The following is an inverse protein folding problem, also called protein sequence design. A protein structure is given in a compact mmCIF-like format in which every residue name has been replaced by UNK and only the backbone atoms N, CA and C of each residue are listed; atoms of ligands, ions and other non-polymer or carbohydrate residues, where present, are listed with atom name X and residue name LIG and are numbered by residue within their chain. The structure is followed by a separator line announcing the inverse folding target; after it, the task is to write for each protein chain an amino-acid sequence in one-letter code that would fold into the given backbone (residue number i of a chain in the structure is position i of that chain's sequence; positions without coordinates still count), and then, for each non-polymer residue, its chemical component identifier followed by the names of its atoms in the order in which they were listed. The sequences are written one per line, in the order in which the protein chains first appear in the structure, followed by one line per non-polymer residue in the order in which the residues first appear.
data_IF_932306624273
#
_entry.id   IF_932306624273
#
_cell.length_a   1.000
_cell.length_b   1.000
_cell.length_c   1.000
_cell.angle_alpha   90.00
_cell.angle_beta   90.00
_cell.angle_gamma   90.00
#
_symmetry.space_group_name_H-M   'P 1'
#
loop_
_entity.id
_entity.type
_entity.pdbx_description
1 polymer ?
#
# COMPACT_ATOMS: atom_id res chain seq x y z
N UNK A 1 53.99 94.09 -41.46
CA UNK A 1 53.14 95.31 -41.34
C UNK A 1 51.71 95.20 -41.56
N UNK A 2 51.03 95.92 -40.31
CA UNK A 2 49.48 96.10 -40.56
C UNK A 2 49.24 95.30 -39.08
N UNK A 3 48.90 95.84 -37.96
CA UNK A 3 47.60 95.99 -37.46
C UNK A 3 46.73 96.71 -38.04
N UNK A 4 45.44 96.56 -37.76
CA UNK A 4 44.62 96.48 -36.71
C UNK A 4 43.19 96.04 -36.42
N UNK A 5 42.84 95.71 -35.09
CA UNK A 5 41.87 95.90 -34.41
C UNK A 5 40.46 96.51 -34.97
N UNK A 6 39.33 95.99 -34.24
CA UNK A 6 38.00 96.26 -33.32
C UNK A 6 36.82 96.13 -33.84
N UNK A 7 36.26 96.19 -32.71
CA UNK A 7 34.91 96.35 -32.27
C UNK A 7 33.64 95.79 -32.96
N UNK A 8 32.60 95.41 -32.29
CA UNK A 8 30.99 95.98 -32.32
C UNK A 8 30.35 94.51 -32.70
N UNK A 9 29.54 93.87 -31.76
CA UNK A 9 28.51 94.21 -31.54
C UNK A 9 27.03 93.83 -31.79
N UNK A 10 26.18 92.71 -31.41
CA UNK A 10 24.69 92.73 -32.27
C UNK A 10 24.50 91.08 -32.06
N UNK A 11 24.81 90.31 -31.36
CA UNK A 11 23.29 90.29 -30.56
C UNK A 11 22.64 89.00 -31.27
N UNK A 12 22.22 87.96 -31.32
CA UNK A 12 20.76 86.91 -31.25
C UNK A 12 20.89 85.49 -30.75
N UNK A 13 20.55 84.79 -29.86
CA UNK A 13 19.78 83.35 -30.19
C UNK A 13 20.45 82.27 -30.26
N UNK A 14 19.97 81.35 -29.12
CA UNK A 14 20.63 79.65 -29.53
C UNK A 14 21.22 79.44 -28.36
N UNK A 15 20.44 78.68 -27.93
CA UNK A 15 20.95 78.13 -26.24
C UNK A 15 21.51 76.41 -27.02
N UNK A 16 22.89 76.46 -26.51
CA UNK A 16 23.26 75.27 -26.92
C UNK A 16 22.78 74.15 -25.45
N UNK A 17 22.42 73.15 -25.98
CA UNK A 17 22.10 71.73 -25.13
C UNK A 17 22.22 70.58 -25.97
N UNK A 18 23.47 70.04 -25.17
CA UNK A 18 24.90 69.32 -26.50
C UNK A 18 24.01 67.62 -26.49
N UNK A 19 24.28 67.34 -27.55
CA UNK A 19 24.50 65.81 -28.14
C UNK A 19 24.49 64.99 -27.74
N UNK A 20 24.18 64.28 -26.48
CA UNK A 20 25.00 63.26 -25.66
C UNK A 20 24.01 61.50 -25.90
N UNK A 21 24.89 61.08 -26.45
CA UNK A 21 24.43 59.78 -27.36
C UNK A 21 23.94 58.74 -26.55
N UNK A 22 22.53 58.41 -26.47
CA UNK A 22 22.08 57.08 -25.68
C UNK A 22 22.00 55.70 -26.36
N UNK A 23 22.59 54.74 -26.54
CA UNK A 23 22.87 53.41 -26.73
C UNK A 23 21.33 52.97 -26.73
N UNK A 24 20.72 52.52 -27.22
CA UNK A 24 19.56 51.42 -28.06
C UNK A 24 19.72 50.06 -26.72
N UNK A 25 19.07 49.96 -26.01
CA UNK A 25 18.67 49.21 -24.45
C UNK A 25 17.57 48.26 -25.23
N UNK A 26 18.07 47.66 -26.34
CA UNK A 26 17.13 45.87 -26.51
C UNK A 26 18.38 44.96 -26.42
N UNK A 27 17.93 44.45 -25.37
CA UNK A 27 18.03 42.68 -24.74
C UNK A 27 18.17 42.96 -23.51
N UNK A 28 17.11 43.43 -22.37
CA UNK A 28 17.09 42.24 -21.06
C UNK A 28 16.39 41.20 -21.18
N UNK A 29 16.73 40.54 -21.30
CA UNK A 29 16.38 39.14 -21.23
C UNK A 29 14.86 38.95 -20.38
N UNK A 30 13.74 39.16 -20.41
CA UNK A 30 12.95 39.11 -19.71
C UNK A 30 12.86 37.26 -19.38
N UNK A 31 13.55 37.21 -18.21
CA UNK A 31 13.32 36.00 -17.29
C UNK A 31 11.96 36.12 -17.13
N UNK A 32 10.86 36.04 -17.05
CA UNK A 32 9.79 35.69 -16.53
C UNK A 32 9.51 34.89 -15.30
N UNK A 33 9.81 35.27 -13.55
CA UNK A 33 9.80 33.80 -13.37
C UNK A 33 8.57 33.31 -12.98
N UNK A 34 8.56 32.01 -13.33
CA UNK A 34 7.76 31.00 -13.62
C UNK A 34 6.83 31.43 -12.72
N UNK A 35 5.02 31.11 -12.98
CA UNK A 35 3.99 31.75 -13.08
C UNK A 35 4.06 30.57 -11.17
N UNK A 36 3.31 31.16 -10.00
CA UNK A 36 3.25 30.30 -8.90
C UNK A 36 2.38 28.59 -9.14
N UNK A 37 1.80 28.73 -10.05
CA UNK A 37 1.11 27.48 -10.84
C UNK A 37 2.42 26.58 -10.87
N UNK A 38 3.31 26.98 -12.12
CA UNK A 38 4.43 26.22 -12.65
C UNK A 38 4.96 25.53 -11.38
N UNK A 39 5.21 26.62 -10.57
CA UNK A 39 6.44 26.31 -9.35
C UNK A 39 5.61 25.39 -8.38
N UNK A 40 4.33 25.16 -8.17
CA UNK A 40 3.52 24.50 -7.72
C UNK A 40 3.71 22.62 -8.03
N UNK A 41 3.80 22.52 -9.20
CA UNK A 41 3.82 21.41 -10.25
C UNK A 41 5.23 21.07 -10.29
N UNK A 42 6.43 21.95 -10.44
CA UNK A 42 7.87 21.62 -10.28
C UNK A 42 7.99 20.91 -8.92
N UNK A 43 7.35 21.59 -8.03
CA UNK A 43 7.83 20.92 -6.84
C UNK A 43 7.74 19.89 -6.68
N UNK A 44 5.99 19.34 -7.13
CA UNK A 44 5.34 18.27 -6.99
C UNK A 44 6.02 17.21 -7.47
N UNK A 45 6.32 17.38 -8.67
CA UNK A 45 7.43 16.75 -9.68
C UNK A 45 8.87 16.12 -8.92
N UNK A 46 9.20 17.18 -8.16
CA UNK A 46 10.38 16.71 -7.52
C UNK A 46 10.07 16.26 -6.14
N UNK A 47 9.50 16.22 -5.28
CA UNK A 47 8.68 15.46 -4.64
C UNK A 47 8.39 14.08 -4.84
N UNK A 48 7.62 13.84 -6.06
CA UNK A 48 7.78 12.28 -6.62
C UNK A 48 9.04 11.78 -6.57
N UNK A 49 10.07 12.29 -7.63
CA UNK A 49 11.77 12.01 -8.12
C UNK A 49 11.78 11.38 -7.10
N UNK A 50 12.26 11.95 -5.55
CA UNK A 50 12.66 11.40 -4.78
C UNK A 50 11.92 10.75 -3.66
N UNK A 51 10.67 10.04 -3.70
CA UNK A 51 10.02 9.96 -2.93
C UNK A 51 10.34 8.45 -3.06
N UNK A 52 10.64 7.15 -1.70
CA UNK A 52 10.19 6.43 -1.39
C UNK A 52 8.96 5.35 -1.78
N UNK A 53 9.49 4.11 -1.65
CA UNK A 53 8.31 3.59 -2.38
C UNK A 53 7.32 3.02 -1.03
N UNK A 54 8.46 3.07 0.25
CA UNK A 54 8.17 3.06 1.59
C UNK A 54 7.45 4.20 2.04
N UNK A 55 7.45 5.34 1.72
CA UNK A 55 6.86 6.99 2.11
C UNK A 55 5.39 6.52 2.59
N UNK A 56 4.92 6.63 3.58
CA UNK A 56 3.50 7.13 3.94
C UNK A 56 3.36 8.30 3.47
N UNK A 57 4.03 9.64 3.60
CA UNK A 57 4.06 10.79 3.58
C UNK A 57 3.22 11.53 2.17
N UNK A 58 1.85 11.57 2.38
CA UNK A 58 1.14 11.69 1.38
C UNK A 58 1.46 13.35 0.31
N UNK A 59 1.46 13.15 -0.89
CA UNK A 59 1.81 14.57 -2.00
C UNK A 59 0.73 15.97 -0.99
N UNK A 60 1.40 16.86 -0.86
CA UNK A 60 0.51 17.69 -0.60
C UNK A 60 -0.21 18.90 -1.68
N UNK A 61 -1.04 18.49 -1.83
CA UNK A 61 -2.00 19.28 -2.88
C UNK A 61 -2.34 21.21 -2.63
N UNK A 62 -1.67 21.85 -1.37
CA UNK A 62 -1.81 23.03 -1.37
C UNK A 62 -0.72 23.96 -2.24
N UNK A 63 -1.47 24.74 -2.94
CA UNK A 63 -0.92 26.03 -3.77
C UNK A 63 -1.12 24.55 -5.16
N UNK A 64 -1.24 23.83 -5.79
CA UNK A 64 -1.63 23.02 -7.05
C UNK A 64 -2.84 23.25 -7.85
N UNK A 65 -2.76 23.75 -8.87
CA UNK A 65 -4.07 24.23 -9.81
C UNK A 65 -5.09 23.41 -9.30
N UNK A 66 -6.34 23.85 -9.67
CA UNK A 66 -7.24 22.49 -9.64
C UNK A 66 -7.60 21.87 -10.16
N UNK A 67 -7.25 21.74 -11.70
CA UNK A 67 -6.39 20.79 -13.03
C UNK A 67 -6.05 19.71 -12.75
N UNK A 68 -4.84 20.24 -11.39
CA UNK A 68 -4.00 18.78 -11.29
C UNK A 68 -4.09 18.23 -10.15
N UNK A 69 -5.13 18.49 -8.83
CA UNK A 69 -6.14 17.97 -7.91
C UNK A 69 -6.09 16.67 -7.78
N UNK A 70 -7.20 16.22 -8.93
CA UNK A 70 -7.70 14.83 -9.63
C UNK A 70 -6.56 14.02 -8.92
N UNK A 71 -5.30 13.94 -10.27
CA UNK A 71 -3.86 13.52 -10.37
C UNK A 71 -3.39 13.31 -9.12
N UNK A 72 -2.94 13.80 -8.32
CA UNK A 72 -2.56 14.26 -6.63
C UNK A 72 -3.28 12.93 -6.01
N UNK A 73 -4.59 13.26 -5.72
CA UNK A 73 -5.20 12.38 -5.14
C UNK A 73 -4.94 10.96 -5.66
N UNK A 74 -5.54 10.54 -6.96
CA UNK A 74 -5.12 9.23 -7.30
C UNK A 74 -3.92 9.03 -7.25
N UNK A 75 -2.96 10.33 -7.15
CA UNK A 75 -1.38 9.31 -7.10
C UNK A 75 -1.26 8.78 -5.43
N UNK A 76 -1.71 9.53 -4.20
CA UNK A 76 -2.12 9.19 -3.15
C UNK A 76 -2.87 7.70 -3.02
N UNK A 77 -3.93 7.97 -3.44
CA UNK A 77 -3.97 6.45 -3.41
C UNK A 77 -3.28 5.26 -4.26
N UNK A 78 -2.80 5.44 -5.42
CA UNK A 78 -1.97 4.72 -5.48
C UNK A 78 -0.68 3.89 -4.61
N UNK A 79 0.06 5.09 -3.89
CA UNK A 79 0.95 5.10 -2.83
C UNK A 79 0.25 4.41 -1.62
N UNK A 80 -0.67 4.67 -1.52
CA UNK A 80 -1.76 3.92 -0.32
C UNK A 80 -1.80 2.47 -0.24
N UNK A 81 -2.32 2.10 -1.23
CA UNK A 81 -2.16 0.49 -1.84
C UNK A 81 -0.61 -0.29 -2.10
N UNK A 82 -0.05 0.67 -2.34
CA UNK A 82 1.57 0.04 -2.48
C UNK A 82 2.17 0.26 -2.05
N UNK A 83 1.83 1.05 -0.36
CA UNK A 83 2.20 0.69 0.71
C UNK A 83 2.06 -0.56 1.65
N UNK A 84 0.33 -0.52 1.32
CA UNK A 84 -0.51 -1.41 1.89
C UNK A 84 0.45 -2.78 1.71
N UNK A 85 0.44 -3.05 0.42
CA UNK A 85 0.80 -3.95 -0.27
C UNK A 85 2.01 -4.50 0.22
N UNK A 86 3.14 -3.66 0.37
CA UNK A 86 4.51 -3.88 0.61
C UNK A 86 4.41 -4.07 2.12
N UNK A 87 3.75 -3.61 3.35
CA UNK A 87 3.54 -4.12 4.54
C UNK A 87 2.86 -5.13 4.85
N UNK A 88 1.91 -5.75 3.88
CA UNK A 88 1.45 -6.91 3.91
C UNK A 88 2.69 -8.16 3.36
N UNK A 89 3.25 -7.77 2.36
CA UNK A 89 3.91 -8.91 1.81
C UNK A 89 4.94 -8.96 2.90
N UNK A 90 6.06 -8.05 3.84
CA UNK A 90 6.82 -8.50 4.71
C UNK A 90 6.62 -8.66 5.96
N UNK A 91 5.15 -8.58 6.24
CA UNK A 91 4.29 -9.13 7.75
C UNK A 91 4.43 -10.51 6.95
N UNK A 92 3.95 -10.98 5.83
CA UNK A 92 4.01 -11.94 5.76
C UNK A 92 5.18 -12.82 5.51
N UNK A 93 6.05 -12.24 4.92
CA UNK A 93 7.52 -13.06 4.81
C UNK A 93 8.25 -13.32 6.15
N UNK A 94 7.85 -12.36 7.18
CA UNK A 94 8.37 -12.39 8.49
C UNK A 94 7.93 -13.63 8.98
N UNK A 95 6.31 -13.88 9.14
CA UNK A 95 5.33 -14.75 9.68
C UNK A 95 5.60 -15.71 9.42
N UNK A 96 5.80 -16.21 8.05
CA UNK A 96 6.38 -17.45 6.80
C UNK A 96 7.72 -17.96 7.68
N UNK A 97 8.74 -17.08 7.67
CA UNK A 97 10.43 -17.28 8.16
C UNK A 97 10.12 -17.86 9.73
N UNK A 98 9.26 -16.98 10.28
CA UNK A 98 8.75 -17.69 12.00
C UNK A 98 8.44 -18.93 11.94
N UNK A 99 7.21 -19.26 11.41
CA UNK A 99 6.28 -20.51 11.48
C UNK A 99 7.57 -21.84 10.74
N UNK A 100 7.83 -21.59 9.92
CA UNK A 100 9.19 -22.48 9.18
C UNK A 100 10.36 -23.06 10.52
N UNK A 101 10.56 -22.01 10.84
CA UNK A 101 12.00 -22.03 11.64
C UNK A 101 11.73 -23.12 13.00
N UNK A 102 10.26 -23.26 13.67
CA UNK A 102 9.77 -24.03 14.26
C UNK A 102 9.89 -25.58 13.72
N UNK A 103 9.31 -26.30 12.81
CA UNK A 103 9.34 -28.02 12.04
C UNK A 103 10.31 -28.05 11.96
N UNK A 104 11.26 -26.85 10.81
CA UNK A 104 12.57 -27.41 10.57
C UNK A 104 13.39 -27.42 11.70
N UNK A 105 13.53 -26.70 13.13
CA UNK A 105 14.24 -27.27 14.42
C UNK A 105 13.73 -28.62 15.09
N UNK A 106 12.19 -28.69 15.03
CA UNK A 106 11.98 -30.16 15.16
C UNK A 106 12.37 -31.14 14.34
N UNK A 107 12.57 -31.36 13.18
CA UNK A 107 13.16 -32.24 12.07
C UNK A 107 14.61 -32.29 12.25
N UNK A 108 15.48 -31.12 12.97
CA UNK A 108 16.70 -31.21 12.86
C UNK A 108 16.95 -32.14 14.09
N UNK A 109 16.61 -32.09 15.02
CA UNK A 109 16.39 -32.81 16.65
C UNK A 109 15.85 -34.72 16.58
N UNK A 110 14.75 -34.41 15.20
CA UNK A 110 14.55 -35.78 14.91
C UNK A 110 15.44 -36.85 14.18
N UNK A 111 16.43 -36.12 13.53
CA UNK A 111 17.43 -36.17 12.72
C UNK A 111 18.58 -36.63 13.28
N UNK A 112 19.11 -35.85 14.99
CA UNK A 112 19.84 -36.23 15.50
C UNK A 112 19.51 -37.55 16.42
N UNK A 113 18.29 -37.86 17.01
CA UNK A 113 17.94 -38.89 17.71
C UNK A 113 17.83 -39.95 17.04
N UNK A 114 17.63 -39.55 15.54
CA UNK A 114 17.53 -41.08 14.65
C UNK A 114 18.98 -41.82 14.22
N UNK A 115 19.97 -40.59 14.53
CA UNK A 115 21.54 -40.86 14.36
C UNK A 115 21.99 -41.33 15.26
N UNK A 116 21.30 -41.02 16.36
CA UNK A 116 21.83 -41.94 18.21
C UNK A 116 21.02 -43.20 18.33
N UNK A 117 20.11 -43.50 17.69
CA UNK A 117 19.01 -44.87 17.65
C UNK A 117 20.43 -45.92 17.38
N UNK A 118 21.83 -45.39 16.77
CA UNK A 118 22.68 -47.11 16.71
C UNK A 118 22.14 -48.34 15.73
N UNK A 119 22.41 -49.14 16.19
CA UNK A 119 21.89 -50.64 15.61
C UNK A 119 20.69 -51.16 16.05
N UNK A 120 19.71 -50.38 17.15
CA UNK A 120 18.47 -50.87 17.57
C UNK A 120 17.69 -50.45 16.18
N UNK A 121 17.07 -51.65 15.51
CA UNK A 121 15.96 -51.67 14.65
C UNK A 121 14.73 -51.10 14.95
N UNK A 122 14.28 -51.14 16.38
CA UNK A 122 13.31 -50.61 16.70
C UNK A 122 13.10 -49.18 16.92
N UNK A 123 14.33 -48.44 17.46
CA UNK A 123 14.25 -47.24 17.99
C UNK A 123 14.37 -46.29 16.58
N UNK A 124 15.34 -47.13 15.63
CA UNK A 124 15.60 -46.40 14.60
C UNK A 124 14.02 -46.19 13.43
N UNK A 125 13.27 -46.93 13.45
CA UNK A 125 12.12 -47.26 12.68
C UNK A 125 11.45 -46.12 13.49
N UNK A 126 11.13 -45.87 15.01
CA UNK A 126 10.16 -45.37 15.22
C UNK A 126 10.54 -43.73 14.89
N UNK A 127 12.26 -43.34 15.37
CA UNK A 127 12.94 -41.77 14.96
C UNK A 127 12.59 -41.86 13.50
N UNK A 128 12.50 -42.66 12.20
CA UNK A 128 12.17 -42.34 11.00
C UNK A 128 10.73 -42.36 10.52
N UNK A 129 10.04 -42.82 11.49
CA UNK A 129 8.29 -42.78 11.71
C UNK A 129 8.49 -41.14 12.05
N UNK A 130 8.70 -41.08 13.07
CA UNK A 130 8.64 -39.55 13.40
C UNK A 130 8.90 -38.37 12.60
N UNK A 131 10.72 -38.49 12.00
CA UNK A 131 10.27 -37.29 10.62
C UNK A 131 9.52 -37.69 9.42
N UNK A 132 9.21 -38.77 9.14
CA UNK A 132 7.66 -38.70 8.07
C UNK A 132 6.66 -37.81 8.49
N UNK A 133 6.38 -37.77 9.60
CA UNK A 133 5.17 -37.23 10.65
C UNK A 133 5.32 -35.52 10.34
N UNK A 134 6.75 -35.16 10.72
CA UNK A 134 7.55 -33.84 11.01
C UNK A 134 7.70 -32.97 9.66
N UNK A 135 8.22 -34.34 8.59
CA UNK A 135 8.44 -33.76 6.97
C UNK A 135 6.82 -33.14 6.45
N UNK A 136 5.50 -34.24 7.02
CA UNK A 136 4.52 -34.07 6.41
C UNK A 136 3.61 -32.65 6.97
N UNK A 137 4.31 -32.03 8.19
CA UNK A 137 3.50 -31.14 8.93
C UNK A 137 4.52 -29.93 8.57
N UNK A 138 5.61 -29.90 8.10
CA UNK A 138 6.40 -28.77 7.16
C UNK A 138 6.15 -28.83 5.92
N UNK A 139 5.51 -29.87 5.15
CA UNK A 139 4.67 -29.82 4.14
C UNK A 139 3.38 -28.96 3.98
N UNK A 140 2.71 -29.28 4.99
CA UNK A 140 1.24 -28.73 5.01
C UNK A 140 1.61 -27.47 5.23
N UNK A 141 2.32 -26.91 6.36
CA UNK A 141 2.80 -25.38 6.54
C UNK A 141 3.12 -24.70 5.65
N UNK A 142 3.68 -25.44 4.62
CA UNK A 142 3.98 -24.66 2.92
C UNK A 142 3.31 -24.54 2.26
N UNK A 143 2.63 -25.46 2.11
CA UNK A 143 0.90 -25.40 1.06
C UNK A 143 -0.13 -24.40 1.92
N UNK A 144 0.14 -24.33 3.03
CA UNK A 144 -1.15 -22.96 3.77
C UNK A 144 -0.21 -21.77 3.41
N UNK A 145 1.38 -21.46 3.43
CA UNK A 145 1.74 -20.35 3.20
C UNK A 145 1.54 -19.74 1.73
N UNK A 146 1.41 -20.79 0.84
CA UNK A 146 1.22 -20.50 -0.63
C UNK A 146 -0.05 -20.11 -0.85
N UNK A 147 -0.91 -20.77 -0.08
CA UNK A 147 -2.56 -20.71 -0.14
C UNK A 147 -2.64 -19.39 -0.10
N UNK A 148 -2.37 -18.78 1.11
CA UNK A 148 -2.25 -17.67 2.06
C UNK A 148 -1.94 -16.29 0.99
N UNK A 149 -0.34 -16.72 0.10
CA UNK A 149 -0.08 -15.59 -0.39
C UNK A 149 -0.56 -15.35 -1.64
N UNK A 150 -1.97 -16.61 -2.36
CA UNK A 150 -2.60 -16.04 -3.68
C UNK A 150 -3.70 -15.22 -2.91
N UNK A 151 -4.40 -15.87 -1.73
CA UNK A 151 -5.56 -15.10 -1.51
C UNK A 151 -5.03 -13.36 -1.22
N UNK A 152 -4.28 -13.20 -0.84
CA UNK A 152 -3.37 -12.04 -0.76
C UNK A 152 -3.76 -11.12 -2.09
N UNK A 153 -3.90 -11.52 -3.21
CA UNK A 153 -4.12 -11.19 -4.32
C UNK A 153 -5.40 -11.04 -5.04
N UNK A 154 -6.39 -11.20 -4.26
CA UNK A 154 -7.90 -11.04 -4.53
C UNK A 154 -8.60 -10.27 -4.31
N UNK A 155 -7.74 -8.82 -4.13
CA UNK A 155 -8.21 -7.42 -4.05
C UNK A 155 -9.44 -7.21 -5.94
N UNK A 156 -9.30 -8.34 -6.52
CA UNK A 156 -10.69 -8.07 -7.28
C UNK A 156 -10.95 -9.51 -7.09
N UNK A 157 -11.98 -9.72 -6.82
CA UNK A 157 -12.69 -10.84 -6.25
C UNK A 157 -14.03 -10.49 -7.38
N UNK A 158 -14.04 -10.82 -8.92
CA UNK A 158 -14.81 -10.65 -9.88
C UNK A 158 -15.62 -12.01 -10.11
N UNK A 159 -15.44 -13.26 -9.17
CA UNK A 159 -16.24 -14.39 -9.10
C UNK A 159 -16.70 -14.70 -8.41
N UNK A 160 -17.59 -13.23 -6.72
CA UNK A 160 -18.31 -14.20 -5.81
C UNK A 160 -19.38 -15.00 -6.15
N UNK A 161 -19.18 -16.21 -6.25
CA UNK A 161 -20.65 -17.30 -5.79
C UNK A 161 -21.09 -16.89 -4.43
N UNK A 162 -22.33 -16.87 -4.41
CA UNK A 162 -23.49 -17.25 -2.96
C UNK A 162 -23.09 -18.42 -2.95
N UNK A 163 -22.57 -19.08 -1.68
CA UNK A 163 -22.64 -20.29 -0.94
C UNK A 163 -23.73 -20.96 -0.27
N UNK A 164 -24.11 -21.57 -0.05
CA UNK A 164 -24.68 -22.09 1.45
C UNK A 164 -23.37 -22.50 2.62
N UNK A 165 -23.28 -22.13 3.81
CA UNK A 165 -22.54 -22.13 4.95
C UNK A 165 -22.88 -23.52 5.20
N UNK A 166 -24.38 -23.95 5.43
CA UNK A 166 -24.76 -25.16 6.46
C UNK A 166 -24.11 -26.42 5.41
N UNK A 167 -24.58 -26.22 3.89
CA UNK A 167 -24.44 -27.30 3.14
C UNK A 167 -22.57 -27.27 3.17
N UNK A 168 -21.49 -26.41 3.05
CA UNK A 168 -20.27 -26.42 3.31
C UNK A 168 -19.65 -26.96 4.92
N UNK A 169 -20.27 -26.69 5.85
CA UNK A 169 -20.15 -27.04 7.32
C UNK A 169 -20.48 -28.27 7.74
N UNK A 170 -21.61 -29.06 6.94
CA UNK A 170 -22.11 -30.39 6.86
C UNK A 170 -21.23 -31.12 5.77
N UNK A 171 -20.25 -30.59 5.03
CA UNK A 171 -19.55 -31.17 4.31
C UNK A 171 -18.06 -31.41 4.86
N UNK A 172 -17.52 -30.45 5.56
CA UNK A 172 -15.94 -30.33 6.19
C UNK A 172 -16.81 -31.39 7.54
N UNK A 173 -17.84 -31.72 8.31
CA UNK A 173 -17.57 -32.20 9.28
C UNK A 173 -18.07 -33.76 8.76
N UNK A 174 -18.27 -34.33 7.81
CA UNK A 174 -18.15 -35.43 7.16
C UNK A 174 -16.90 -35.75 6.58
N UNK A 175 -16.04 -34.79 6.47
CA UNK A 175 -14.76 -35.22 5.59
C UNK A 175 -13.92 -35.35 6.86
N UNK A 176 -13.88 -34.79 8.40
CA UNK A 176 -13.23 -35.31 9.23
C UNK A 176 -13.54 -35.99 10.02
N UNK A 177 -14.67 -36.67 10.09
CA UNK A 177 -15.87 -37.46 11.06
C UNK A 177 -15.34 -38.81 11.47
N UNK A 178 -14.38 -39.87 10.71
CA UNK A 178 -13.73 -40.89 10.38
C UNK A 178 -12.40 -40.47 11.38
N UNK A 179 -11.09 -39.61 10.85
CA UNK A 179 -10.21 -39.10 12.19
C UNK A 179 -10.19 -38.58 13.43
N UNK A 180 -11.76 -37.88 13.50
CA UNK A 180 -12.04 -37.76 14.91
C UNK A 180 -12.57 -39.02 15.47
N UNK A 181 -13.35 -39.72 15.06
CA UNK A 181 -13.74 -41.13 16.08
C UNK A 181 -12.30 -41.82 16.11
N UNK A 182 -11.44 -41.84 15.26
CA UNK A 182 -10.59 -42.84 15.90
C UNK A 182 -9.67 -41.88 16.59
N UNK A 183 -9.90 -40.78 16.86
CA UNK A 183 -9.41 -39.79 18.28
C UNK A 183 -10.23 -40.03 19.49
N UNK A 184 -11.23 -40.56 19.15
CA UNK A 184 -12.38 -40.98 20.53
C UNK A 184 -12.94 -39.46 20.55
N UNK A 185 -12.74 -38.25 19.70
CA UNK A 185 -13.44 -36.82 19.72
C UNK A 185 -15.06 -37.00 18.64
N UNK A 186 -16.01 -36.68 19.57
CA UNK A 186 -17.51 -36.33 18.85
C UNK A 186 -17.38 -34.66 18.51
N UNK A 187 -17.59 -35.03 16.93
CA UNK A 187 -18.10 -33.40 16.04
C UNK A 187 -19.37 -33.28 15.45
N UNK A 188 -19.68 -32.00 16.59
CA UNK A 188 -21.29 -32.19 15.88
C UNK A 188 -21.67 -30.64 15.22
N UNK A 189 -22.20 -30.36 14.53
CA UNK A 189 -22.83 -29.16 13.58
C UNK A 189 -23.96 -28.91 14.06
N UNK A 190 -24.18 -27.97 14.51
CA UNK A 190 -25.55 -27.50 14.51
C UNK A 190 -25.89 -26.13 14.09
N UNK A 191 -26.96 -26.31 12.99
CA UNK A 191 -27.64 -24.56 12.55
C UNK A 191 -28.17 -24.23 13.25
N UNK A 192 -28.17 -23.05 14.29
CA UNK A 192 -29.26 -21.65 14.19
C UNK A 192 -29.81 -21.24 13.08
N UNK A 193 -30.89 -21.51 12.74
CA UNK A 193 -31.92 -20.57 11.75
C UNK A 193 -32.24 -19.23 12.50
N UNK A 194 -31.89 -18.31 12.00
CA UNK A 194 -32.48 -16.34 12.40
C UNK A 194 -34.08 -16.30 12.75
N UNK A 195 -34.33 -16.73 13.78
CA UNK A 195 -35.90 -16.60 14.09
C UNK A 195 -36.39 -14.76 13.84
N UNK A 196 -37.09 -14.91 12.81
CA UNK A 196 -37.47 -14.04 12.49
C UNK A 196 -38.47 -12.96 13.14
N UNK A 197 -37.65 -12.04 13.59
CA UNK A 197 -38.29 -11.33 14.82
C UNK A 197 -39.27 -10.24 13.91
N UNK A 198 -40.54 -10.91 13.95
CA UNK A 198 -41.76 -10.12 12.96
C UNK A 198 -41.66 -8.57 14.13
N UNK A 199 -40.99 -8.03 13.86
CA UNK A 199 -41.74 -6.40 14.38
C UNK A 199 -43.26 -6.64 13.96
N UNK A 200 -43.76 -6.60 15.11
CA UNK A 200 -45.01 -6.33 14.89
C UNK A 200 -45.54 -4.74 15.29
N UNK A 201 -45.04 -3.84 14.57
CA UNK A 201 -45.82 -2.64 14.66
C UNK A 201 -47.15 -2.70 15.75
N UNK A 202 -47.14 -2.01 16.78
CA UNK A 202 -47.71 -1.66 17.46
C UNK A 202 -48.21 -0.58 17.77
N UNK A 203 -48.57 0.00 16.69
CA UNK A 203 -49.27 1.36 16.71
C UNK A 203 -50.77 1.24 17.12
N UNK A 204 -50.74 1.67 18.52
CA UNK A 204 -52.00 2.38 18.86
C UNK A 204 -52.26 3.32 19.31
N UNK A 205 -52.69 4.27 18.03
CA UNK A 205 -53.04 5.25 18.93
C UNK A 205 -54.42 5.41 19.79
N UNK A 206 -53.85 6.29 20.85
CA UNK A 206 -54.78 6.35 21.89
C UNK A 206 -56.16 7.88 21.32
N UNK A 207 -57.38 7.62 21.71
CA UNK A 207 -57.95 9.09 20.91
C UNK A 207 -57.71 9.95 21.89
N UNK A 208 -57.88 11.01 21.75
CA UNK A 208 -57.93 12.12 22.58
C UNK A 208 -59.02 12.63 22.43
N UNK A 209 -59.80 12.56 23.76
CA UNK A 209 -60.87 13.12 24.22
C UNK A 209 -61.35 14.15 24.87
N UNK A 210 -61.87 15.50 24.75
CA UNK A 210 -61.74 16.60 25.59
C UNK A 210 -62.36 16.77 26.55
#
# INVERSE_FOLDING_TARGET
MGLPRRYGAGDRGGAINAVADRPSAHAADFITPASPRTQAVEKLAQALRFRSPESETLLDGKGVPSEVRPLVEALNQLFSRIHSMMVRERRFTSDAAHELRSPLAALKVQTEVAQLSGDDPLSRDKALTQLHVGIDRATRLVDQLLTLSRLDSLDNLQDVAKISLEELLQSAVMDIYHPAQQANIDVRFTAQRPQRHTYRSAATLKPVSA
#
